data_IF_450594707776
#
_entry.id   IF_450594707776
#
_cell.length_a   1.000
_cell.length_b   1.000
_cell.length_c   1.000
_cell.angle_alpha   90.00
_cell.angle_beta   90.00
_cell.angle_gamma   90.00
#
_symmetry.space_group_name_H-M   'P 1'
#
loop_
_entity.id
_entity.type
_entity.pdbx_description
1 polymer ?
#
# COMPACT_ATOMS: atom_id res chain seq x y z
N UNK A 1 -24.30 -5.74 10.43
CA UNK A 1 -23.64 -5.44 8.89
C UNK A 1 -23.61 -4.04 9.29
N UNK A 2 -22.15 -3.64 9.03
CA UNK A 2 -22.00 -1.93 8.44
C UNK A 2 -21.88 -1.97 7.60
N UNK A 3 -23.02 -0.71 6.67
CA UNK A 3 -23.71 -0.18 5.92
C UNK A 3 -22.06 0.04 4.97
N UNK A 4 -22.41 -0.58 3.03
CA UNK A 4 -21.50 0.50 2.18
C UNK A 4 -22.02 1.88 2.32
N UNK A 5 -20.74 2.77 2.92
CA UNK A 5 -20.94 4.07 3.10
C UNK A 5 -20.36 5.06 2.22
N UNK A 6 -20.23 5.37 1.15
CA UNK A 6 -20.13 6.08 0.14
C UNK A 6 -20.67 7.43 -0.28
N UNK A 7 -20.22 8.84 0.82
CA UNK A 7 -20.36 9.99 1.07
C UNK A 7 -19.64 10.86 0.52
N UNK A 8 -20.49 11.88 -0.08
CA UNK A 8 -19.88 13.10 -0.24
C UNK A 8 -20.09 13.96 1.24
N UNK A 9 -18.92 14.96 1.59
CA UNK A 9 -19.28 16.11 2.50
C UNK A 9 -18.38 17.19 1.62
N UNK A 10 -18.56 18.39 2.08
CA UNK A 10 -18.27 19.38 1.56
C UNK A 10 -16.98 19.85 3.34
N UNK A 11 -15.39 19.99 3.28
CA UNK A 11 -14.91 20.19 4.17
C UNK A 11 -13.77 20.88 4.01
N UNK A 12 -13.12 21.97 4.59
CA UNK A 12 -12.34 23.31 4.62
C UNK A 12 -12.26 23.69 2.86
N UNK A 13 -13.71 24.08 2.39
CA UNK A 13 -13.48 24.15 1.56
C UNK A 13 -13.43 23.67 -0.24
N UNK A 14 -13.67 22.50 0.31
CA UNK A 14 -13.39 21.32 -0.88
C UNK A 14 -14.53 20.44 -0.98
N UNK A 15 -15.14 19.58 -1.95
CA UNK A 15 -15.60 18.58 -2.33
C UNK A 15 -14.50 17.01 -1.77
N UNK A 16 -15.19 16.18 -0.84
CA UNK A 16 -14.78 15.15 -0.14
C UNK A 16 -15.03 13.72 -0.68
N UNK A 17 -14.82 12.67 -0.59
CA UNK A 17 -15.79 11.53 -0.66
C UNK A 17 -14.92 10.64 0.47
N UNK A 18 -16.08 10.45 0.94
CA UNK A 18 -15.48 9.37 2.73
C UNK A 18 -16.28 8.13 2.04
N UNK A 19 -15.48 6.86 2.18
CA UNK A 19 -15.76 5.60 1.92
C UNK A 19 -15.35 4.85 3.40
N UNK A 20 -16.37 4.07 3.59
CA UNK A 20 -16.74 3.11 4.65
C UNK A 20 -17.11 2.15 3.91
N UNK A 21 -16.08 0.71 3.73
CA UNK A 21 -16.28 -0.62 3.27
C UNK A 21 -15.30 -1.47 3.63
N UNK A 22 -15.98 -2.95 4.41
CA UNK A 22 -15.29 -3.75 4.81
C UNK A 22 -14.09 -3.37 5.88
N UNK A 23 -14.41 -2.45 6.99
CA UNK A 23 -13.70 -2.01 7.95
C UNK A 23 -12.75 -1.06 7.53
N UNK A 24 -12.33 -0.82 6.37
CA UNK A 24 -11.70 0.30 5.73
C UNK A 24 -12.24 1.97 5.31
N UNK A 25 -11.89 2.62 6.25
CA UNK A 25 -11.35 3.79 5.94
C UNK A 25 -10.85 4.46 5.10
N UNK A 26 -11.46 5.41 3.44
CA UNK A 26 -10.91 6.20 2.62
C UNK A 26 -11.39 7.21 2.98
N UNK A 27 -10.46 8.88 2.74
CA UNK A 27 -11.14 9.93 2.51
C UNK A 27 -10.53 10.48 1.26
N UNK A 28 -10.75 11.14 0.04
CA UNK A 28 -10.21 12.07 -1.24
C UNK A 28 -10.86 12.84 -1.39
N UNK A 29 -10.30 14.25 -1.63
CA UNK A 29 -10.35 15.55 -1.61
C UNK A 29 -10.27 15.51 -3.58
N UNK A 30 -11.59 16.07 -4.02
CA UNK A 30 -11.77 15.94 -5.46
C UNK A 30 -12.00 17.30 -5.82
N UNK A 31 -12.13 18.30 -5.31
CA UNK A 31 -11.69 19.30 -5.85
C UNK A 31 -12.93 20.64 -5.09
N UNK A 32 -12.79 22.14 -5.56
CA UNK A 32 -13.59 23.39 -4.93
C UNK A 32 -14.81 23.96 -5.59
N UNK A 33 -15.65 24.09 -5.29
CA UNK A 33 -16.72 25.10 -5.35
C UNK A 33 -17.82 23.67 -5.95
N UNK A 34 -18.88 24.51 -7.41
CA UNK A 34 -19.51 23.89 -7.68
C UNK A 34 -19.27 22.75 -8.79
N UNK A 35 -17.88 22.82 -9.42
CA UNK A 35 -17.27 21.94 -10.19
C UNK A 35 -16.52 20.33 -9.44
N UNK A 36 -16.03 21.30 -8.46
CA UNK A 36 -15.99 19.83 -7.17
C UNK A 36 -17.22 19.17 -6.73
N UNK A 37 -18.22 19.86 -6.71
CA UNK A 37 -19.83 19.35 -6.09
C UNK A 37 -19.97 17.99 -7.30
N UNK A 38 -19.58 18.46 -8.61
CA UNK A 38 -20.24 17.69 -9.91
C UNK A 38 -19.14 16.68 -10.16
N UNK A 39 -17.89 16.99 -10.00
CA UNK A 39 -16.75 15.58 -10.21
C UNK A 39 -17.10 14.51 -9.25
N UNK A 40 -17.57 15.38 -7.34
CA UNK A 40 -17.76 14.26 -6.69
C UNK A 40 -18.67 13.38 -6.44
N UNK A 41 -19.72 14.22 -7.35
CA UNK A 41 -20.94 13.29 -7.54
C UNK A 41 -20.77 11.82 -8.45
N UNK A 42 -20.44 12.61 -9.60
CA UNK A 42 -19.66 11.48 -10.69
C UNK A 42 -18.96 10.42 -9.86
N UNK A 43 -17.76 10.63 -9.74
CA UNK A 43 -17.07 10.12 -8.77
C UNK A 43 -17.21 8.72 -7.70
N UNK A 44 -18.39 9.35 -6.84
CA UNK A 44 -19.43 8.36 -6.30
C UNK A 44 -20.12 7.81 -6.88
N UNK A 45 -21.17 7.67 -7.88
CA UNK A 45 -21.82 6.50 -8.74
C UNK A 45 -20.64 5.46 -9.18
N UNK A 46 -19.24 5.83 -9.33
CA UNK A 46 -18.37 5.05 -10.24
C UNK A 46 -17.62 4.11 -9.04
N UNK A 47 -17.27 4.66 -7.92
CA UNK A 47 -16.58 3.68 -6.70
C UNK A 47 -18.46 3.08 -6.54
N UNK A 48 -19.24 3.72 -6.22
CA UNK A 48 -20.24 2.49 -5.70
C UNK A 48 -20.34 1.44 -6.72
N UNK A 49 -20.26 1.61 -8.22
CA UNK A 49 -20.35 0.54 -8.91
C UNK A 49 -19.29 -0.52 -9.18
N UNK A 50 -17.55 0.16 -8.72
CA UNK A 50 -16.72 -0.69 -8.81
C UNK A 50 -16.50 -1.50 -7.71
N UNK A 51 -17.09 -0.71 -6.37
CA UNK A 51 -17.61 -1.39 -4.85
C UNK A 51 -18.15 -2.47 -5.06
N UNK A 52 -19.41 -2.34 -5.91
CA UNK A 52 -20.64 -3.67 -6.03
C UNK A 52 -20.04 -4.74 -6.67
N UNK A 53 -18.91 -4.42 -7.71
CA UNK A 53 -18.03 -5.68 -8.49
C UNK A 53 -17.48 -6.26 -7.63
N UNK A 54 -17.19 -6.13 -6.16
CA UNK A 54 -16.33 -6.26 -5.56
C UNK A 54 -14.28 -5.58 -5.81
N UNK A 55 -14.45 -4.82 -6.35
CA UNK A 55 -13.30 -4.16 -7.36
C UNK A 55 -12.71 -3.25 -5.66
N UNK A 56 -11.57 -2.71 -6.11
CA UNK A 56 -11.22 -1.76 -4.82
C UNK A 56 -11.50 -0.54 -5.46
N UNK A 57 -12.01 0.32 -4.11
CA UNK A 57 -12.80 1.71 -4.72
C UNK A 57 -11.83 2.91 -5.05
N UNK A 58 -10.28 2.65 -4.49
CA UNK A 58 -8.92 3.31 -5.33
C UNK A 58 -7.87 2.02 -5.41
N UNK A 59 -7.52 2.51 -6.97
CA UNK A 59 -6.34 1.82 -7.42
C UNK A 59 -5.27 2.02 -6.74
N UNK A 60 -4.98 1.11 -5.87
CA UNK A 60 -3.46 1.15 -5.17
C UNK A 60 -2.32 1.41 -6.00
N UNK A 61 -1.75 2.81 -6.34
CA UNK A 61 -0.15 1.92 -6.89
C UNK A 61 0.81 0.61 -6.07
N UNK A 62 0.48 0.01 -7.17
CA UNK A 62 1.26 -1.41 -7.10
C UNK A 62 2.81 -1.08 -6.96
N UNK A 63 3.20 -0.91 -5.78
CA UNK A 63 4.69 -0.73 -5.66
C UNK A 63 5.27 -1.88 -6.04
N UNK A 64 5.39 -2.45 -6.84
CA UNK A 64 6.13 -3.22 -7.43
C UNK A 64 7.26 -3.53 -6.88
N UNK A 65 7.69 -3.16 -6.03
CA UNK A 65 9.29 -3.46 -5.34
C UNK A 65 9.08 -4.65 -4.54
N UNK A 66 9.99 -5.17 -4.73
CA UNK A 66 10.80 -6.56 -4.25
C UNK A 66 10.92 -6.21 -3.27
N UNK A 67 11.13 -7.40 -2.03
CA UNK A 67 11.66 -7.16 -0.90
C UNK A 67 12.82 -7.25 -0.59
N UNK A 68 13.97 -7.28 -1.57
CA UNK A 68 15.11 -6.99 -1.80
C UNK A 68 15.69 -5.88 -2.14
N UNK A 69 15.07 -5.12 -3.31
CA UNK A 69 15.27 -3.75 -3.22
C UNK A 69 14.67 -2.73 -2.31
N UNK A 70 13.74 -3.48 -1.35
CA UNK A 70 13.30 -3.11 -0.14
C UNK A 70 14.74 -2.91 0.77
N UNK A 71 14.88 -3.98 1.14
CA UNK A 71 16.32 -4.61 1.99
C UNK A 71 17.17 -3.34 1.92
N UNK A 72 17.32 -3.20 0.61
CA UNK A 72 18.69 -2.87 0.38
C UNK A 72 18.88 -0.87 0.64
N UNK A 73 17.44 -0.43 0.20
CA UNK A 73 17.34 1.09 0.10
C UNK A 73 17.18 1.62 1.79
N UNK A 74 16.65 0.28 2.49
CA UNK A 74 16.49 0.29 4.23
C UNK A 74 17.85 0.35 4.85
N UNK A 75 19.09 -0.65 4.53
CA UNK A 75 20.12 -0.62 4.53
C UNK A 75 20.61 0.79 4.58
N UNK A 76 20.44 1.29 3.47
CA UNK A 76 21.45 2.39 2.88
C UNK A 76 20.94 3.77 3.89
N UNK A 77 19.73 3.52 4.00
CA UNK A 77 19.10 4.73 4.70
C UNK A 77 19.57 4.82 6.49
N UNK A 78 19.62 3.42 6.78
CA UNK A 78 19.62 3.38 8.24
C UNK A 78 21.31 3.80 8.68
N UNK A 79 22.27 3.24 7.81
CA UNK A 79 23.50 3.22 8.12
C UNK A 79 24.03 4.63 8.23
N UNK A 80 23.16 5.62 8.10
CA UNK A 80 23.42 7.44 8.12
C UNK A 80 22.69 7.84 9.32
N UNK A 81 21.61 7.36 10.30
CA UNK A 81 20.99 7.58 11.45
C UNK A 81 21.15 6.67 12.31
N UNK A 82 21.72 5.51 12.31
CA UNK A 82 22.29 4.92 13.45
C UNK A 82 23.48 4.15 13.65
N UNK A 83 23.46 3.30 14.81
CA UNK A 83 25.09 2.56 15.28
C UNK A 83 25.26 1.85 14.21
N UNK A 84 26.77 1.60 14.41
CA UNK A 84 27.55 0.62 13.09
C UNK A 84 27.19 -0.87 13.70
N UNK A 85 26.87 -0.82 15.06
CA UNK A 85 26.70 -2.36 15.04
C UNK A 85 24.97 -2.70 14.62
N UNK A 86 23.91 -2.12 15.04
CA UNK A 86 22.67 -2.35 14.64
C UNK A 86 22.84 -2.13 13.27
N UNK A 87 23.48 -1.29 12.50
CA UNK A 87 23.50 -1.75 11.10
C UNK A 87 23.75 -2.92 10.91
N UNK A 88 25.12 -3.26 10.99
CA UNK A 88 25.90 -4.93 10.73
C UNK A 88 24.46 -6.06 11.63
N UNK A 89 23.63 -5.92 12.42
CA UNK A 89 22.70 -7.04 12.97
C UNK A 89 21.97 -6.97 11.86
N UNK A 90 21.68 -5.48 11.65
CA UNK A 90 20.10 -5.98 10.63
C UNK A 90 20.43 -6.23 9.33
N UNK A 91 22.02 -6.23 8.68
CA UNK A 91 22.07 -6.69 7.50
C UNK A 91 22.63 -8.06 7.49
N UNK A 92 22.93 -8.47 8.86
CA UNK A 92 23.26 -10.06 8.74
C UNK A 92 21.61 -10.49 8.65
N UNK A 93 20.67 -10.08 9.50
CA UNK A 93 18.98 -10.55 9.49
C UNK A 93 18.32 -10.76 8.39
N UNK A 94 18.23 -9.40 7.50
CA UNK A 94 17.25 -9.35 6.68
C UNK A 94 18.26 -10.32 4.93
N UNK A 95 19.50 -9.62 4.88
CA UNK A 95 20.23 -10.42 3.95
C UNK A 95 20.18 -12.14 4.11
N UNK A 96 20.17 -12.87 5.11
CA UNK A 96 19.63 -14.29 5.17
C UNK A 96 18.24 -14.43 5.07
N UNK A 97 16.98 -13.58 4.97
CA UNK A 97 15.70 -13.61 4.65
C UNK A 97 15.56 -13.29 3.32
N UNK A 98 16.33 -12.73 2.51
CA UNK A 98 16.41 -12.33 1.00
C UNK A 98 15.92 -13.32 0.04
N UNK A 99 14.75 -13.21 -0.90
CA UNK A 99 14.33 -14.27 -1.56
C UNK A 99 15.39 -15.15 -2.32
N UNK A 100 16.45 -14.39 -2.73
CA UNK A 100 17.61 -14.87 -3.54
C UNK A 100 18.25 -16.22 -2.46
N UNK A 101 17.81 -15.64 -1.29
CA UNK A 101 18.70 -16.68 -0.22
C UNK A 101 18.09 -17.65 0.29
N UNK A 102 16.86 -17.64 0.34
CA UNK A 102 15.58 -18.69 0.43
C UNK A 102 15.56 -19.34 -0.93
N UNK A 103 15.89 -19.21 -2.10
CA UNK A 103 16.08 -19.60 -3.05
C UNK A 103 16.85 -20.71 -3.08
N UNK A 104 17.96 -20.50 -3.11
CA UNK A 104 19.53 -20.88 -2.98
C UNK A 104 19.65 -22.11 -2.44
N UNK A 105 18.72 -21.52 -0.78
CA UNK A 105 19.21 -22.70 0.57
C UNK A 105 18.24 -23.86 -0.31
N UNK A 106 16.82 -23.58 -0.76
CA UNK A 106 16.30 -24.91 -1.23
C UNK A 106 16.65 -25.68 -2.41
N UNK A 107 16.97 -24.61 -3.13
CA UNK A 107 17.92 -25.90 -4.36
C UNK A 107 19.51 -26.48 -3.89
N UNK A 108 20.36 -26.08 -2.61
CA UNK A 108 20.97 -26.51 -2.46
C UNK A 108 20.48 -28.31 -1.72
N UNK A 109 19.37 -28.49 -0.80
CA UNK A 109 18.85 -28.78 -0.15
C UNK A 109 17.74 -30.04 -0.97
N UNK A 110 17.74 -30.04 -2.49
CA UNK A 110 17.30 -30.67 -3.09
C UNK A 110 18.61 -31.63 -4.23
N UNK A 111 20.06 -31.09 -3.90
CA UNK A 111 20.77 -31.69 -4.70
C UNK A 111 21.46 -32.07 -3.79
N UNK A 112 21.54 -32.38 -2.31
CA UNK A 112 22.28 -33.35 -1.21
C UNK A 112 21.09 -34.12 -1.14
N UNK A 113 20.04 -34.57 -1.76
CA UNK A 113 18.23 -35.49 -1.81
C UNK A 113 19.09 -36.73 -3.22
N UNK A 114 19.92 -36.31 -3.60
CA UNK A 114 20.41 -37.18 -4.73
C UNK A 114 21.48 -38.38 -5.20
#
# INVERSE_FOLDING_TARGET
MRPMGVTIREWKGAWWIFINHHGTRKAKRIGTGAVGKKAAKQAVQQIQARLALGQTAFDRPQTSMTLDVYVETFLERIEQTRKHTTHADYRRSLTATSSRSFADRISSRLRERR
#
